data_IF_780870723293
#
_entry.id   IF_780870723293
#
_cell.length_a   1.000
_cell.length_b   1.000
_cell.length_c   1.000
_cell.angle_alpha   90.00
_cell.angle_beta   90.00
_cell.angle_gamma   90.00
#
_symmetry.space_group_name_H-M   'P 1'
#
loop_
_entity.id
_entity.type
_entity.pdbx_description
1 polymer ?
#
# COMPACT_ATOMS: atom_id res chain seq x y z
N UNK A 1 3.83 -9.97 -2.02
CA UNK A 1 2.74 -9.75 -0.94
C UNK A 1 3.36 -11.16 -0.21
N UNK A 2 3.28 -10.72 1.50
CA UNK A 2 4.13 -12.06 2.42
C UNK A 2 3.09 -12.94 3.02
N UNK A 3 3.34 -13.58 3.90
CA UNK A 3 2.84 -14.48 4.71
C UNK A 3 1.92 -13.96 5.44
N UNK A 4 1.98 -13.18 5.92
CA UNK A 4 0.98 -12.27 7.24
C UNK A 4 0.07 -11.98 6.08
N UNK A 5 -0.19 -11.48 5.27
CA UNK A 5 -1.26 -11.04 4.44
C UNK A 5 -2.39 -11.56 3.87
N UNK A 6 -1.35 -12.86 3.64
CA UNK A 6 -2.05 -14.19 2.87
C UNK A 6 -2.89 -14.60 4.71
N UNK A 7 -2.24 -14.62 5.44
CA UNK A 7 -3.42 -14.78 6.48
C UNK A 7 -4.57 -14.07 7.05
N UNK A 8 -4.19 -12.82 6.77
CA UNK A 8 -5.17 -11.84 7.30
C UNK A 8 -6.48 -11.48 6.13
N UNK A 9 -5.64 -11.92 4.64
CA UNK A 9 -6.88 -11.77 4.12
C UNK A 9 -7.63 -13.21 3.73
N UNK A 10 -7.26 -14.21 3.82
CA UNK A 10 -7.52 -15.30 3.98
C UNK A 10 -7.58 -16.51 2.46
N UNK A 11 -8.81 -16.70 2.84
CA UNK A 11 -9.07 -17.61 1.23
C UNK A 11 -9.48 -16.72 -0.01
N UNK A 12 -8.84 -16.69 -1.22
CA UNK A 12 -8.61 -15.66 -2.28
C UNK A 12 -9.01 -16.64 -3.36
N UNK A 13 -9.16 -17.79 -3.50
CA UNK A 13 -9.59 -18.79 -4.73
C UNK A 13 -11.04 -18.04 -5.29
N UNK A 14 -11.13 -17.88 -7.03
CA UNK A 14 -12.54 -17.85 -6.93
C UNK A 14 -13.27 -16.17 -7.18
N UNK A 15 -12.80 -15.64 -6.07
CA UNK A 15 -12.80 -14.25 -5.73
C UNK A 15 -12.14 -13.14 -6.70
N UNK A 16 -12.82 -12.22 -6.58
CA UNK A 16 -12.41 -11.41 -7.58
C UNK A 16 -11.45 -10.24 -6.82
N UNK A 17 -10.17 -9.73 -7.11
CA UNK A 17 -10.08 -8.91 -6.28
C UNK A 17 -8.90 -7.16 -6.88
N UNK A 18 -9.85 -6.33 -6.31
CA UNK A 18 -8.85 -4.64 -7.41
C UNK A 18 -7.66 -5.05 -6.55
N UNK A 19 -6.60 -4.40 -6.73
CA UNK A 19 -5.48 -4.00 -6.07
C UNK A 19 -4.63 -2.45 -6.75
N UNK A 20 -5.51 -1.35 -5.86
CA UNK A 20 -4.63 -0.29 -5.93
C UNK A 20 -3.51 -0.05 -5.85
N UNK A 21 -3.10 0.88 -7.04
CA UNK A 21 -1.83 1.37 -6.51
C UNK A 21 -0.53 0.38 -6.67
N UNK A 22 -0.88 -0.39 -7.60
CA UNK A 22 -0.39 -1.98 -8.24
C UNK A 22 1.61 -2.17 -8.40
N UNK A 23 1.64 -1.31 -8.79
CA UNK A 23 3.10 -1.00 -9.66
C UNK A 23 3.19 -1.48 -10.55
N UNK A 24 4.67 -2.48 -10.50
CA UNK A 24 4.48 -3.48 -11.54
C UNK A 24 3.50 -4.75 -11.00
N UNK A 25 2.78 -4.76 -10.69
CA UNK A 25 1.55 -6.38 -10.55
C UNK A 25 2.16 -7.23 -10.08
N UNK A 26 3.21 -7.42 -9.41
CA UNK A 26 4.21 -8.39 -8.61
C UNK A 26 3.18 -9.42 -7.69
N UNK A 27 3.05 -8.28 -6.74
CA UNK A 27 2.00 -9.13 -5.71
C UNK A 27 0.16 -9.13 -6.25
N UNK A 28 0.07 -8.28 -7.25
CA UNK A 28 -1.55 -8.34 -8.21
C UNK A 28 -1.39 -9.54 -8.79
N UNK A 29 -0.23 -10.23 -9.17
CA UNK A 29 0.13 -11.45 -9.55
C UNK A 29 0.49 -12.98 -8.85
N UNK A 30 1.44 -12.29 -7.28
CA UNK A 30 1.05 -13.56 -6.73
C UNK A 30 -0.67 -13.85 -5.90
N UNK A 31 -1.40 -12.85 -6.06
CA UNK A 31 -2.78 -13.26 -5.81
C UNK A 31 -3.59 -14.15 -6.80
N UNK A 32 -3.74 -13.60 -7.82
CA UNK A 32 -3.80 -14.71 -9.68
C UNK A 32 -3.18 -15.92 -9.01
N UNK A 33 -1.69 -16.20 -8.62
CA UNK A 33 -1.34 -17.54 -8.41
C UNK A 33 -2.18 -18.13 -7.60
N UNK A 34 -3.02 -17.59 -6.14
CA UNK A 34 -3.86 -18.32 -5.37
C UNK A 34 -4.94 -18.35 -5.67
N UNK A 35 -5.31 -18.08 -7.07
CA UNK A 35 -6.75 -18.44 -7.41
C UNK A 35 -7.86 -16.85 -7.70
N UNK A 36 -7.03 -15.98 -7.00
CA UNK A 36 -7.71 -14.84 -7.11
C UNK A 36 -7.75 -14.03 -8.70
N UNK A 37 -9.36 -13.49 -9.08
CA UNK A 37 -9.40 -12.89 -10.37
C UNK A 37 -9.31 -11.32 -10.23
N UNK A 38 -8.15 -11.04 -10.76
CA UNK A 38 -7.21 -9.72 -10.28
C UNK A 38 -7.62 -8.73 -11.47
N UNK A 39 -7.61 -7.95 -10.73
CA UNK A 39 -7.36 -6.40 -11.43
C UNK A 39 -6.48 -5.31 -10.79
N UNK A 40 -4.86 -5.01 -11.36
CA UNK A 40 -4.10 -3.96 -11.04
C UNK A 40 -5.02 -2.99 -11.45
N UNK A 41 -4.16 -1.73 -10.47
CA UNK A 41 -4.74 -0.24 -11.00
C UNK A 41 -3.38 0.35 -11.03
N UNK A 42 -2.91 1.23 -11.66
CA UNK A 42 -1.51 2.11 -11.43
C UNK A 42 -1.32 2.89 -12.41
N UNK A 43 -1.14 4.70 -12.22
CA UNK A 43 -1.20 5.37 -12.92
C UNK A 43 -0.05 5.61 -14.03
N UNK A 44 1.06 4.77 -13.24
CA UNK A 44 2.34 5.07 -14.05
C UNK A 44 2.79 3.70 -15.20
N UNK A 45 2.04 4.51 -16.69
CA UNK A 45 1.96 3.57 -18.06
C UNK A 45 2.86 2.29 -17.93
N UNK A 46 4.24 3.14 -17.69
CA UNK A 46 5.47 1.80 -17.71
C UNK A 46 5.50 0.47 -16.85
N UNK A 47 4.90 1.05 -15.53
CA UNK A 47 4.55 0.20 -14.56
C UNK A 47 3.34 -1.01 -14.58
N UNK A 48 2.68 -0.35 -15.40
CA UNK A 48 1.22 -1.11 -15.91
C UNK A 48 1.56 -2.14 -17.01
N UNK A 49 2.62 -1.34 -18.03
CA UNK A 49 2.78 -1.82 -19.26
C UNK A 49 3.91 -3.18 -19.06
N UNK A 50 4.58 -3.12 -17.84
CA UNK A 50 5.32 -4.23 -17.19
C UNK A 50 4.60 -5.26 -16.13
N UNK A 51 3.48 -4.45 -16.17
CA UNK A 51 2.54 -5.45 -15.24
C UNK A 51 2.03 -6.45 -16.28
N UNK A 52 1.37 -5.79 -17.67
CA UNK A 52 0.80 -6.53 -18.39
C UNK A 52 1.59 -7.57 -19.35
N UNK A 53 2.78 -7.46 -19.24
CA UNK A 53 3.91 -9.05 -19.69
C UNK A 53 4.52 -9.52 -18.86
N UNK A 54 4.55 -9.14 -17.76
CA UNK A 54 4.09 -10.40 -16.59
C UNK A 54 3.35 -11.48 -16.93
N UNK A 55 1.81 -10.76 -16.81
CA UNK A 55 0.96 -11.20 -16.47
C UNK A 55 0.80 -12.10 -17.79
N UNK A 56 0.82 -11.77 -19.13
CA UNK A 56 1.07 -13.25 -20.11
C UNK A 56 2.06 -14.03 -20.02
N UNK A 57 2.79 -14.24 -19.50
CA UNK A 57 3.18 -15.22 -18.88
C UNK A 57 3.19 -16.29 -17.31
N UNK A 58 2.14 -15.80 -16.48
CA UNK A 58 2.28 -15.96 -15.06
C UNK A 58 0.55 -16.47 -15.09
N UNK A 59 -0.27 -15.11 -15.79
CA UNK A 59 -1.85 -15.29 -15.56
C UNK A 59 -2.52 -14.36 -16.79
N UNK A 60 -3.00 -14.83 -17.64
CA UNK A 60 -2.85 -14.06 -19.27
C UNK A 60 -4.66 -12.98 -19.02
N UNK A 61 -5.59 -14.32 -18.06
CA UNK A 61 -6.82 -13.39 -17.65
C UNK A 61 -6.48 -12.15 -16.50
N UNK A 62 -5.43 -12.14 -16.14
CA UNK A 62 -5.30 -10.89 -15.10
C UNK A 62 -5.34 -9.37 -16.12
N UNK A 63 -6.05 -8.26 -15.51
CA UNK A 63 -6.32 -7.32 -16.22
C UNK A 63 -5.32 -6.06 -15.61
N UNK A 64 -4.73 -5.40 -15.93
CA UNK A 64 -4.14 -4.13 -15.36
C UNK A 64 -4.64 -2.79 -16.16
N UNK A 65 -5.10 -1.99 -15.46
CA UNK A 65 -5.77 -0.65 -16.10
C UNK A 65 -4.72 0.56 -15.68
N UNK A 66 -4.41 1.14 -16.13
CA UNK A 66 -3.13 3.08 -16.25
C UNK A 66 -4.39 3.94 -15.85
N UNK A 67 -4.97 4.31 -14.54
CA UNK A 67 -5.64 5.17 -14.17
C UNK A 67 -5.24 5.90 -12.55
N UNK A 68 -5.27 7.08 -12.60
CA UNK A 68 -5.60 7.76 -11.44
C UNK A 68 -6.08 7.30 -10.44
N UNK A 69 -5.96 6.87 -9.36
CA UNK A 69 -6.60 5.82 -8.31
C UNK A 69 -8.11 6.68 -7.79
N UNK A 70 -7.71 8.24 -7.77
CA UNK A 70 -8.92 8.94 -7.22
C UNK A 70 -9.92 9.23 -8.29
N UNK A 71 -9.47 8.79 -9.84
CA UNK A 71 -10.25 9.25 -10.80
C UNK A 71 -10.81 7.72 -11.52
N UNK A 72 -10.33 6.78 -10.48
CA UNK A 72 -10.70 5.59 -11.03
C UNK A 72 -12.43 4.86 -11.32
N UNK A 73 -13.19 5.76 -10.64
CA UNK A 73 -14.55 5.12 -11.04
C UNK A 73 -14.84 5.74 -12.36
N UNK A 74 -14.57 6.71 -12.99
CA UNK A 74 -14.55 7.17 -14.68
C UNK A 74 -14.06 5.62 -15.84
N UNK A 75 -12.71 5.30 -15.22
CA UNK A 75 -12.52 4.40 -15.90
C UNK A 75 -12.43 2.82 -16.00
N UNK A 76 -13.05 2.23 -14.63
CA UNK A 76 -13.67 0.92 -14.48
C UNK A 76 -14.86 0.89 -13.79
N UNK A 77 -15.47 0.12 -14.18
CA UNK A 77 -16.58 0.03 -13.65
C UNK A 77 -16.58 -1.82 -12.85
N UNK A 78 -17.60 -2.01 -12.32
CA UNK A 78 -18.10 -3.44 -11.30
C UNK A 78 -17.76 -3.24 -10.37
N UNK A 79 -17.87 -3.98 -9.20
CA UNK A 79 -17.87 -4.73 -7.66
C UNK A 79 -16.62 -5.58 -7.71
N UNK A 80 -15.57 -5.57 -6.65
CA UNK A 80 -14.69 -6.85 -5.83
C UNK A 80 -15.40 -7.46 -4.42
N UNK A 81 -15.05 -8.43 -4.42
CA UNK A 81 -15.08 -8.95 -3.01
C UNK A 81 -13.68 -8.53 -2.02
N UNK A 82 -12.89 -8.32 -3.03
CA UNK A 82 -11.41 -7.90 -1.99
C UNK A 82 -11.16 -6.52 -2.85
N UNK A 83 -10.92 -5.28 -1.92
CA UNK A 83 -9.64 -4.06 -2.43
C UNK A 83 -8.98 -4.66 -1.63
N UNK A 84 -7.38 -4.52 -2.71
CA UNK A 84 -5.76 -4.71 -1.69
C UNK A 84 -5.54 -3.37 -1.96
N UNK A 85 -4.83 -2.78 -0.92
CA UNK A 85 -3.67 -1.94 -1.12
C UNK A 85 -2.51 -2.17 0.03
N UNK A 86 -1.25 -1.86 -0.42
CA UNK A 86 0.10 -2.55 -0.07
C UNK A 86 1.23 -1.40 -0.41
N UNK A 87 2.01 -1.27 0.92
CA UNK A 87 3.14 -1.52 0.80
C UNK A 87 3.64 0.23 0.61
N UNK A 88 3.45 1.49 1.34
CA UNK A 88 3.81 2.39 0.95
C UNK A 88 3.25 3.37 -0.18
N UNK A 89 2.19 3.12 -0.53
CA UNK A 89 1.45 3.64 -1.60
C UNK A 89 0.31 5.36 -1.21
N UNK A 90 -0.04 5.45 0.22
CA UNK A 90 -0.81 5.75 0.78
C UNK A 90 -0.14 7.44 0.86
N UNK A 91 1.27 7.45 1.21
CA UNK A 91 1.63 8.87 0.93
C UNK A 91 1.98 9.46 -0.17
N UNK A 92 1.57 8.70 -1.25
CA UNK A 92 1.56 9.40 -2.77
C UNK A 92 0.11 10.01 -2.66
N UNK A 93 -0.89 10.00 -2.15
CA UNK A 93 -2.65 10.39 -1.81
C UNK A 93 -2.50 11.69 -1.73
N UNK A 94 -2.94 12.49 -2.21
CA UNK A 94 -3.12 13.85 -1.39
C UNK A 94 -4.79 14.20 -1.18
N UNK A 95 -5.59 13.20 -1.57
CA UNK A 95 -6.63 13.09 -0.89
C UNK A 95 -7.35 11.95 -0.24
N UNK A 96 -6.90 11.71 1.22
CA UNK A 96 -7.16 10.01 1.59
C UNK A 96 -8.92 9.72 2.05
N UNK A 97 -9.65 10.96 1.89
CA UNK A 97 -11.01 10.88 1.65
C UNK A 97 -11.71 10.22 0.32
N UNK A 98 -11.51 11.20 -0.12
CA UNK A 98 -11.25 10.59 -1.88
C UNK A 98 -11.27 9.09 -2.47
N UNK A 99 -9.58 8.72 -1.86
CA UNK A 99 -9.29 7.71 -1.66
C UNK A 99 -10.42 6.27 -1.03
N UNK A 100 -10.82 6.78 0.57
CA UNK A 100 -11.82 6.02 0.75
C UNK A 100 -13.12 5.70 0.13
N UNK A 101 -13.46 6.95 -0.68
CA UNK A 101 -14.86 6.98 -1.44
C UNK A 101 -14.49 6.09 -2.46
N UNK A 102 -13.62 5.54 -3.08
CA UNK A 102 -13.29 5.26 -4.47
C UNK A 102 -12.95 3.67 -3.84
N UNK A 103 -12.29 3.21 -3.00
CA UNK A 103 -12.52 2.27 -2.22
C UNK A 103 -13.46 1.14 -1.72
N UNK A 104 -14.95 2.33 -1.05
CA UNK A 104 -16.03 2.07 -0.60
C UNK A 104 -16.90 1.48 -1.84
N UNK A 105 -16.93 2.44 -3.07
CA UNK A 105 -17.41 2.47 -4.30
C UNK A 105 -17.17 0.86 -4.63
N UNK A 106 -15.78 0.54 -4.94
CA UNK A 106 -15.33 -0.72 -5.82
C UNK A 106 -15.70 -2.24 -4.77
N UNK A 107 -15.96 -1.99 -3.77
CA UNK A 107 -15.99 -3.05 -2.61
C UNK A 107 -17.61 -3.59 -2.91
N UNK A 108 -18.09 -5.01 -3.33
CA UNK A 108 -18.62 -5.44 -3.22
C UNK A 108 -19.78 -6.13 -2.04
N UNK A 109 -21.03 -5.74 -2.22
CA UNK A 109 -21.70 -6.04 -1.45
C UNK A 109 -20.97 -7.37 -0.06
N UNK A 110 -20.70 -7.45 1.42
CA UNK A 110 -20.12 -7.92 1.97
C UNK A 110 -18.63 -8.14 1.51
N UNK A 111 -17.92 -7.81 0.70
CA UNK A 111 -16.81 -7.95 0.68
C UNK A 111 -15.79 -6.68 1.71
N UNK A 112 -14.63 -6.83 1.70
CA UNK A 112 -13.80 -5.77 2.36
C UNK A 112 -12.57 -4.94 1.68
N UNK A 113 -12.31 -3.96 2.13
CA UNK A 113 -10.42 -3.72 2.07
C UNK A 113 -10.02 -4.38 2.69
N UNK A 114 -8.43 -5.10 2.29
CA UNK A 114 -7.06 -4.70 3.04
C UNK A 114 -6.30 -3.83 3.17
N UNK A 115 -5.80 -3.00 3.66
CA UNK A 115 -4.51 -2.25 3.69
C UNK A 115 -3.28 -3.11 4.55
N UNK A 116 -2.08 -3.02 3.77
CA UNK A 116 -0.80 -2.91 4.66
C UNK A 116 -0.30 -2.25 3.90
N UNK A 117 0.56 -1.25 5.31
CA UNK A 117 1.09 0.29 4.81
C UNK A 117 1.88 0.11 5.74
N UNK A 118 3.05 1.18 5.61
CA UNK A 118 3.77 1.86 7.01
C UNK A 118 3.25 2.69 7.87
N UNK A 119 3.72 2.65 9.03
CA UNK A 119 2.79 3.23 10.02
C UNK A 119 3.23 4.62 9.81
N UNK A 120 2.07 6.01 10.16
CA UNK A 120 2.62 7.15 10.02
C UNK A 120 3.53 7.66 11.03
N UNK A 121 3.75 7.18 12.43
CA UNK A 121 4.79 6.78 13.62
C UNK A 121 6.33 7.14 12.71
N UNK A 122 6.42 6.52 12.36
CA UNK A 122 7.56 5.74 11.21
C UNK A 122 7.86 6.63 10.23
N UNK A 123 7.10 7.10 9.59
CA UNK A 123 7.30 8.56 8.70
C UNK A 123 7.83 9.55 9.35
N UNK A 124 7.56 10.02 10.97
CA UNK A 124 8.16 10.86 11.48
C UNK A 124 9.84 10.76 11.66
N UNK A 125 10.44 9.69 11.63
CA UNK A 125 11.67 9.53 11.66
C UNK A 125 12.94 10.43 10.88
N UNK A 126 13.88 10.61 11.11
CA UNK A 126 15.06 11.04 10.18
C UNK A 126 15.26 9.73 9.36
N UNK A 127 15.09 9.93 8.27
CA UNK A 127 15.75 8.41 7.23
C UNK A 127 16.86 8.76 6.41
N UNK A 128 17.67 9.81 7.39
CA UNK A 128 18.81 10.50 6.66
C UNK A 128 19.86 9.86 7.49
N UNK A 129 19.79 10.29 8.56
CA UNK A 129 20.77 9.76 9.45
C UNK A 129 21.09 8.16 9.26
N UNK A 130 22.43 7.95 9.45
CA UNK A 130 23.17 6.24 9.64
C UNK A 130 23.58 6.86 11.28
N UNK A 131 22.69 6.15 11.74
CA UNK A 131 22.77 6.13 13.20
C UNK A 131 21.99 5.15 14.15
N UNK A 132 22.39 5.30 15.13
CA UNK A 132 20.99 4.27 16.01
C UNK A 132 20.08 4.78 16.79
N UNK A 133 20.10 6.60 16.64
CA UNK A 133 19.27 6.79 17.47
C UNK A 133 18.06 6.82 16.70
N UNK A 134 16.99 7.18 17.48
CA UNK A 134 15.25 7.16 16.61
C UNK A 134 15.52 9.05 17.17
N UNK A 135 15.74 10.13 15.66
CA UNK A 135 15.36 10.99 15.78
C UNK A 135 13.71 11.46 15.28
N UNK A 136 13.31 12.68 15.87
CA UNK A 136 11.65 13.06 15.21
C UNK A 136 12.06 13.84 14.13
N UNK A 137 11.83 14.11 12.60
CA UNK A 137 12.29 15.02 11.73
C UNK A 137 11.15 15.22 11.33
N UNK A 138 9.84 14.56 10.90
CA UNK A 138 9.00 15.18 10.19
C UNK A 138 7.70 15.44 10.79
N UNK A 139 6.38 15.99 10.84
CA UNK A 139 5.26 15.88 11.22
C UNK A 139 4.67 14.81 11.53
N UNK A 140 3.76 14.12 12.33
CA UNK A 140 3.09 13.32 12.73
C UNK A 140 1.38 13.81 11.07
N UNK A 141 0.89 14.53 11.61
CA UNK A 141 -0.08 15.46 10.70
C UNK A 141 0.54 15.99 9.69
N UNK A 142 -0.69 15.56 8.32
CA UNK A 142 -0.26 16.20 7.17
C UNK A 142 -0.28 17.51 7.04
N UNK A 143 0.51 18.11 6.09
CA UNK A 143 0.66 19.82 5.86
C UNK A 143 -0.17 19.59 4.52
N UNK A 144 -0.75 20.73 4.18
CA UNK A 144 -1.84 20.87 3.00
C UNK A 144 -0.88 20.69 1.67
N UNK A 145 0.56 21.44 1.78
CA UNK A 145 1.58 21.31 0.71
C UNK A 145 2.42 19.85 1.12
N UNK A 146 2.33 19.15 0.36
CA UNK A 146 3.70 17.61 0.24
C UNK A 146 4.75 18.27 0.43
N UNK A 147 5.73 17.27 1.30
CA UNK A 147 7.38 16.89 1.28
C UNK A 147 7.37 16.47 -0.56
N UNK A 148 8.93 16.92 -0.49
CA UNK A 148 9.45 16.83 -1.89
C UNK A 148 10.66 16.02 -1.27
N UNK A 149 10.94 14.95 -1.62
CA UNK A 149 12.07 14.01 -1.49
C UNK A 149 13.13 14.16 -2.96
N UNK A 150 14.18 14.56 -2.98
CA UNK A 150 15.18 14.28 -4.13
C UNK A 150 15.78 13.08 -4.18
N UNK A 151 15.85 12.29 -5.01
CA UNK A 151 16.27 11.37 -5.41
C UNK A 151 17.43 10.89 -6.33
N UNK A 152 18.60 9.92 -6.72
CA UNK A 152 19.22 9.78 -7.90
C UNK A 152 18.84 8.72 -8.26
N UNK A 153 18.02 7.67 -7.64
CA UNK A 153 17.63 6.61 -8.37
C UNK A 153 16.29 5.85 -7.78
N UNK A 154 15.29 5.58 -8.44
CA UNK A 154 14.02 4.92 -7.99
C UNK A 154 14.33 3.87 -7.46
N UNK A 155 13.44 3.89 -6.17
CA UNK A 155 13.72 2.50 -5.60
C UNK A 155 13.35 1.44 -6.20
N UNK A 156 12.67 1.03 -7.09
CA UNK A 156 12.23 0.12 -8.02
C UNK A 156 13.26 -0.15 -8.75
N UNK A 157 14.20 0.81 -9.01
CA UNK A 157 15.53 0.37 -9.97
C UNK A 157 16.43 0.85 -9.27
N UNK A 158 16.85 0.74 -8.57
CA UNK A 158 17.91 1.66 -7.19
C UNK A 158 20.13 1.27 -8.46
N UNK A 159 20.34 0.80 -9.35
CA UNK A 159 21.41 0.73 -10.26
C UNK A 159 21.71 1.35 -11.35
N UNK A 160 20.17 2.46 -11.38
CA UNK A 160 20.30 2.91 -13.01
C UNK A 160 20.01 4.63 -12.01
N UNK A 161 20.94 5.69 -11.88
CA UNK A 161 20.70 6.80 -12.05
C UNK A 161 19.24 7.16 -12.95
N UNK A 162 18.73 7.80 -12.66
CA UNK A 162 17.15 8.59 -12.38
C UNK A 162 17.17 9.42 -11.78
N UNK A 163 17.39 10.76 -11.88
CA UNK A 163 17.62 11.85 -10.58
C UNK A 163 15.98 12.28 -11.09
N UNK A 164 15.39 12.45 -9.72
CA UNK A 164 13.61 13.05 -9.49
C UNK A 164 13.59 13.42 -8.19
N UNK A 165 12.50 14.23 -8.41
CA UNK A 165 11.96 14.87 -6.87
C UNK A 165 10.55 13.87 -6.68
N UNK A 166 10.08 13.37 -5.93
CA UNK A 166 8.92 13.11 -5.54
C UNK A 166 8.20 13.53 -4.26
N UNK A 167 7.19 13.73 -4.20
CA UNK A 167 6.24 14.50 -3.86
C UNK A 167 5.49 13.30 -2.77
N UNK A 168 5.52 14.15 -1.37
CA UNK A 168 4.49 12.94 -0.41
C UNK A 168 3.73 13.79 1.05
N UNK A 169 2.61 13.02 0.83
CA UNK A 169 1.56 13.95 1.61
C UNK A 169 1.87 12.94 2.85
N UNK A 170 1.95 13.95 4.16
CA UNK A 170 1.41 12.97 5.51
C UNK A 170 0.03 12.49 6.07
N UNK A 171 0.30 11.63 6.34
CA UNK A 171 -1.35 11.35 6.60
C UNK A 171 -1.51 10.31 8.25
N UNK A 172 -2.60 10.68 9.24
CA UNK A 172 -2.49 10.23 10.26
C UNK A 172 -3.01 8.95 10.02
N UNK A 173 -2.92 8.10 10.97
CA UNK A 173 -3.99 6.80 11.21
C UNK A 173 -5.16 6.83 11.40
N UNK A 174 -5.64 7.93 12.56
CA UNK A 174 -6.42 8.28 12.65
C UNK A 174 -7.44 8.84 11.10
N UNK A 175 -7.18 9.69 10.20
CA UNK A 175 -7.43 9.90 8.98
C UNK A 175 -7.68 8.51 7.79
N UNK A 176 -6.84 7.89 8.04
CA UNK A 176 -7.01 6.47 7.36
C UNK A 176 -7.97 5.78 7.81
N UNK A 177 -8.31 5.27 9.07
CA UNK A 177 -9.47 4.73 10.16
C UNK A 177 -10.72 5.72 9.66
N UNK A 178 -10.82 6.73 9.83
CA UNK A 178 -11.94 7.54 9.76
C UNK A 178 -12.60 7.39 8.50
N UNK A 179 -11.52 8.02 7.43
CA UNK A 179 -11.68 7.88 5.57
C UNK A 179 -12.71 6.62 5.83
N UNK A 180 -12.43 5.32 5.77
CA UNK A 180 -12.91 4.37 5.86
C UNK A 180 -13.58 4.23 5.97
N UNK A 181 -14.73 4.36 7.70
CA UNK A 181 -15.74 4.55 8.64
C UNK A 181 -16.49 5.53 7.86
N UNK A 182 -16.06 6.77 7.12
CA UNK A 182 -17.18 7.65 7.21
C UNK A 182 -17.66 7.37 5.50
N UNK A 183 -16.63 6.42 4.47
CA UNK A 183 -17.42 5.83 3.62
C UNK A 183 -18.01 5.13 4.01
N UNK A 184 -18.35 4.57 4.82
CA UNK A 184 -19.32 3.66 5.21
C UNK A 184 -18.91 1.79 5.65
N UNK A 185 -17.41 1.59 5.47
CA UNK A 185 -17.04 0.69 6.00
C UNK A 185 -17.07 0.53 7.33
N UNK A 186 -16.94 -0.55 7.57
CA UNK A 186 -17.30 -1.28 9.26
C UNK A 186 -15.74 -1.94 9.41
N UNK A 187 -14.58 -1.19 10.51
CA UNK A 187 -13.38 -1.67 10.59
C UNK A 187 -13.52 -3.05 11.93
N UNK A 188 -13.23 -3.95 11.22
CA UNK A 188 -13.22 -5.01 11.70
C UNK A 188 -11.78 -5.27 12.42
N UNK A 189 -10.80 -5.05 12.16
CA UNK A 189 -9.34 -5.12 12.34
C UNK A 189 -8.44 -4.02 12.24
N UNK A 190 -7.54 -3.31 13.11
CA UNK A 190 -6.30 -2.60 12.99
C UNK A 190 -5.24 -3.10 13.60
N UNK A 191 -4.21 -3.77 13.42
CA UNK A 191 -2.95 -3.95 14.08
C UNK A 191 -1.88 -3.72 13.29
N UNK A 192 -0.73 -3.09 14.42
CA UNK A 192 0.59 -2.18 14.66
C UNK A 192 1.57 -3.67 14.51
N UNK A 193 2.55 -3.14 13.74
CA UNK A 193 3.58 -4.16 13.51
C UNK A 193 5.06 -3.54 13.91
N UNK A 194 6.10 -3.97 14.42
CA UNK A 194 7.23 -3.64 14.83
C UNK A 194 8.45 -3.85 13.76
N UNK A 195 7.80 -3.91 12.64
CA UNK A 195 8.61 -4.55 11.19
C UNK A 195 7.74 -3.51 10.00
N UNK A 196 8.87 -3.56 8.69
CA UNK A 196 8.24 -3.24 7.81
C UNK A 196 8.73 -4.36 6.23
N UNK A 197 8.07 -3.67 5.24
CA UNK A 197 8.56 -4.39 4.01
C UNK A 197 9.95 -4.08 3.60
N UNK A 198 10.50 -2.92 3.91
CA UNK A 198 11.62 -2.53 3.29
C UNK A 198 11.98 -1.53 4.49
N UNK A 199 14.01 -1.35 3.66
CA UNK A 199 14.69 -0.62 4.58
C UNK A 199 14.42 0.89 4.70
N UNK A 200 13.63 0.68 5.95
CA UNK A 200 13.02 2.26 5.78
C UNK A 200 13.50 3.66 6.43
N UNK A 201 14.71 3.02 7.77
CA UNK A 201 15.55 3.72 8.39
C UNK A 201 17.14 2.99 7.87
N UNK A 202 18.57 3.61 8.05
CA UNK A 202 19.75 3.42 7.55
C UNK A 202 19.96 2.09 8.97
N UNK A 203 19.41 2.35 9.89
CA UNK A 203 20.20 1.16 11.16
C UNK A 203 19.36 0.14 11.05
N UNK A 204 18.27 0.25 10.03
CA UNK A 204 17.04 -1.44 10.34
C UNK A 204 18.61 -2.56 9.70
N UNK A 205 17.93 -2.98 10.60
CA UNK A 205 18.24 -5.22 9.83
C UNK A 205 17.21 -6.13 9.61
N UNK A 206 17.41 -6.69 8.61
CA UNK A 206 16.90 -7.34 8.36
C UNK A 206 16.82 -8.69 8.21
N UNK A 207 15.76 -9.25 8.71
CA UNK A 207 15.08 -10.71 9.43
C UNK A 207 15.39 -11.61 8.14
N UNK A 208 15.56 -12.95 8.62
CA UNK A 208 15.18 -14.50 8.14
C UNK A 208 13.87 -14.51 7.44
N UNK A 209 12.56 -13.78 8.24
CA UNK A 209 11.44 -13.41 7.78
C UNK A 209 10.99 -12.46 6.43
N UNK A 210 12.09 -11.59 6.02
CA UNK A 210 12.13 -10.49 4.78
C UNK A 210 11.48 -9.43 5.47
N UNK A 211 11.69 -9.46 6.31
CA UNK A 211 11.00 -8.29 7.44
C UNK A 211 12.72 -7.14 7.93
N UNK A 212 11.90 -6.18 8.01
CA UNK A 212 12.93 -5.03 8.26
C UNK A 212 12.38 -4.54 9.69
N UNK A 213 13.66 -4.70 10.87
CA UNK A 213 13.21 -3.81 12.20
C UNK A 213 14.11 -3.31 12.64
N UNK A 214 14.19 -2.80 13.76
CA UNK A 214 14.85 -1.81 14.45
C UNK A 214 15.86 -2.80 15.12
N UNK A 215 17.29 -2.09 15.33
CA UNK A 215 18.04 -3.26 16.15
C UNK A 215 17.60 -3.20 17.19
N UNK A 216 18.35 -4.45 17.57
CA UNK A 216 18.42 -4.93 19.63
C UNK A 216 18.71 -3.53 20.66
N UNK A 217 17.87 -3.24 21.40
CA UNK A 217 18.36 -2.01 22.23
C UNK A 217 17.90 -0.93 21.84
N UNK A 218 16.82 -0.58 20.51
CA UNK A 218 16.26 0.31 20.72
C UNK A 218 14.97 0.36 21.14
N UNK A 219 13.75 1.43 21.26
CA UNK A 219 12.53 0.79 21.63
C UNK A 219 11.77 0.50 20.59
N UNK A 220 10.91 -0.19 20.93
CA UNK A 220 10.21 -0.93 19.93
C UNK A 220 8.76 0.40 19.59
N UNK A 221 8.74 0.67 18.89
CA UNK A 221 7.57 1.00 17.91
C UNK A 221 7.00 0.96 16.72
N UNK A 222 5.34 1.35 16.36
CA UNK A 222 4.81 0.74 14.90
C UNK A 222 6.06 0.92 13.83
N UNK A 223 5.64 0.14 13.11
CA UNK A 223 6.81 0.50 12.08
C UNK A 223 5.57 -0.09 10.73
N UNK A 224 4.60 -0.58 10.80
CA UNK A 224 3.85 -0.85 9.90
C UNK A 224 2.23 -1.25 10.30
N UNK A 225 0.94 -1.39 9.75
CA UNK A 225 -0.11 -1.36 10.17
C UNK A 225 -0.85 -2.53 9.04
N UNK A 226 -1.58 -2.99 9.47
CA UNK A 226 -2.56 -3.69 8.55
C UNK A 226 -3.87 -3.38 9.47
N UNK A 227 -4.83 -3.03 8.31
CA UNK A 227 -5.87 -2.89 8.60
C UNK A 227 -7.26 -3.47 7.33
N UNK A 228 -8.66 -3.92 8.14
CA UNK A 228 -9.59 -4.51 7.06
C UNK A 228 -10.54 -3.46 7.84
N UNK A 229 -11.34 -3.41 6.67
CA UNK A 229 -12.92 -3.01 6.57
C UNK A 229 -13.62 -3.93 5.87
N UNK A 230 -14.89 -3.88 6.27
CA UNK A 230 -15.89 -4.33 5.40
C UNK A 230 -16.96 -3.37 4.69
N UNK A 231 -17.79 -3.69 3.69
CA UNK A 231 -18.48 -3.27 3.32
C UNK A 231 -20.17 -3.89 3.77
N UNK A 232 -21.19 -3.53 4.37
CA UNK A 232 -22.30 -4.31 4.84
C UNK A 232 -22.89 -5.07 3.74
N UNK A 233 -23.47 -6.18 4.11
CA UNK A 233 -24.35 -7.15 2.74
C UNK A 233 -25.40 -5.93 2.49
N UNK A 234 -26.02 -6.40 1.18
CA UNK A 234 -27.07 -6.16 0.62
C UNK A 234 -28.24 -6.32 1.55
#
# INVERSE_FOLDING_TARGET
>A
MRALERAEVGEVSGRSLLHLQCHVGIDTLSWARLGARVTGVDFAAEGVATARSLAADIDPSAVFVEADVLALPDHLDGHFDIVYTSHGVLGWLPDLRRWAEVVAHFIAPGGFVYVFESHPAAWMLDNRLDTAELRLRYSYFGEPEPLSFEYRSPTAVPDREVPGVEYAWGHSLGEIVSGLASAGLTIEFLHEWPFVAWRMLPCMVEHDDYWWRLPDGLPSIPLSFSLRASKPPA
#
